data_IF_379494992084
#
_entry.id   IF_379494992084
#
_cell.length_a   1.000
_cell.length_b   1.000
_cell.length_c   1.000
_cell.angle_alpha   90.00
_cell.angle_beta   90.00
_cell.angle_gamma   90.00
#
_symmetry.space_group_name_H-M   'P 1'
#
loop_
_entity.id
_entity.type
_entity.pdbx_description
1 polymer ?
#
# COMPACT_ATOMS: atom_id res chain seq x y z
N UNK A 1 -0.30 8.73 -11.39
CA UNK A 1 -0.83 10.30 -11.65
C UNK A 1 -1.86 10.61 -12.55
N UNK A 2 -1.01 9.77 -14.26
CA UNK A 2 -1.63 10.07 -15.40
C UNK A 2 -3.03 9.91 -15.15
N UNK A 3 -3.13 8.02 -14.51
CA UNK A 3 -4.12 7.38 -14.81
C UNK A 3 -5.55 8.17 -13.97
N UNK A 4 -5.41 8.85 -12.76
CA UNK A 4 -6.14 9.66 -12.41
C UNK A 4 -6.75 10.77 -12.59
N UNK A 5 -5.56 11.49 -13.73
CA UNK A 5 -6.15 12.61 -14.04
C UNK A 5 -7.23 12.16 -15.18
N UNK A 6 -6.74 11.01 -15.92
CA UNK A 6 -7.79 10.85 -17.13
C UNK A 6 -9.30 10.31 -16.45
N UNK A 7 -9.16 9.66 -15.00
CA UNK A 7 -10.46 9.45 -14.53
C UNK A 7 -11.02 10.52 -14.04
N UNK A 8 -10.46 12.01 -13.79
CA UNK A 8 -11.27 13.01 -13.45
C UNK A 8 -11.48 13.41 -14.36
N UNK A 9 -10.85 13.84 -15.72
CA UNK A 9 -10.83 14.44 -16.68
C UNK A 9 -11.68 14.21 -17.90
N UNK A 10 -11.53 12.94 -18.13
CA UNK A 10 -11.70 12.01 -19.07
C UNK A 10 -10.54 12.80 -20.80
N UNK A 11 -9.68 12.85 -20.15
CA UNK A 11 -8.67 13.42 -21.40
C UNK A 11 -8.06 12.61 -22.25
N UNK A 12 -7.80 11.71 -22.88
CA UNK A 12 -7.08 10.71 -23.21
C UNK A 12 -5.77 10.41 -23.24
N UNK A 13 -5.16 11.79 -23.53
CA UNK A 13 -3.86 11.93 -23.48
C UNK A 13 -3.25 11.49 -22.03
N UNK A 14 -3.75 11.61 -20.89
CA UNK A 14 -3.74 11.02 -19.84
C UNK A 14 -3.18 9.63 -19.76
N UNK A 15 -4.59 9.21 -20.24
CA UNK A 15 -4.41 7.68 -20.32
C UNK A 15 -3.42 6.79 -21.30
N UNK A 16 -3.36 7.67 -22.25
CA UNK A 16 -2.08 6.90 -23.37
C UNK A 16 -1.13 7.19 -22.76
N UNK A 17 -0.95 8.46 -22.45
CA UNK A 17 0.76 8.14 -21.39
C UNK A 17 0.42 7.57 -20.25
N UNK A 18 -0.39 7.33 -19.24
CA UNK A 18 -0.06 6.38 -17.98
C UNK A 18 -0.20 4.41 -18.42
N UNK A 19 -0.96 4.01 -20.19
CA UNK A 19 -0.68 3.14 -20.40
C UNK A 19 0.77 3.11 -20.92
N UNK A 20 1.13 3.97 -21.66
CA UNK A 20 2.58 4.17 -22.38
C UNK A 20 3.59 3.44 -21.54
N UNK A 21 3.70 4.05 -20.39
CA UNK A 21 4.42 3.98 -19.39
C UNK A 21 4.23 2.49 -18.44
N UNK A 22 3.21 1.78 -18.43
CA UNK A 22 2.96 0.64 -17.93
C UNK A 22 3.37 -0.18 -18.69
N UNK A 23 2.96 0.07 -20.02
CA UNK A 23 3.57 -1.00 -20.89
C UNK A 23 4.59 -1.24 -21.53
N UNK A 24 5.82 -0.49 -21.43
CA UNK A 24 7.10 -0.49 -21.22
C UNK A 24 7.35 -0.78 -20.48
N UNK A 25 7.18 -0.79 -19.19
CA UNK A 25 7.75 -1.64 -17.76
C UNK A 25 7.61 -2.71 -17.78
N UNK A 26 6.26 -3.51 -18.13
CA UNK A 26 6.13 -4.75 -18.24
C UNK A 26 6.66 -5.33 -19.21
N UNK A 27 6.79 -4.80 -20.47
CA UNK A 27 7.97 -5.11 -21.49
C UNK A 27 8.78 -5.42 -21.13
N UNK A 28 10.04 -4.20 -20.15
CA UNK A 28 11.02 -4.54 -20.10
C UNK A 28 11.36 -5.58 -18.79
N UNK A 29 10.33 -6.01 -18.08
CA UNK A 29 10.18 -6.88 -17.18
C UNK A 29 9.95 -8.52 -17.52
N UNK A 30 9.10 -8.42 -18.88
CA UNK A 30 9.18 -9.39 -19.96
C UNK A 30 10.51 -9.90 -20.34
N UNK A 31 11.26 -8.91 -21.12
CA UNK A 31 12.57 -9.05 -21.42
C UNK A 31 13.58 -10.18 -20.85
N UNK A 32 13.63 -9.27 -19.25
CA UNK A 32 14.53 -9.59 -18.33
C UNK A 32 14.10 -11.49 -18.04
N UNK A 33 13.27 -11.60 -18.41
CA UNK A 33 12.41 -13.18 -17.88
C UNK A 33 12.73 -13.72 -18.59
N UNK A 34 12.46 -13.40 -19.89
CA UNK A 34 13.02 -14.37 -21.46
C UNK A 34 14.39 -14.41 -21.55
N UNK A 35 15.28 -13.77 -20.84
CA UNK A 35 16.88 -13.74 -20.95
C UNK A 35 16.70 -14.72 -19.51
N UNK A 36 16.31 -15.39 -19.24
CA UNK A 36 16.52 -15.96 -17.73
C UNK A 36 16.73 -15.24 -16.46
N UNK A 37 16.90 -14.00 -16.74
CA UNK A 37 17.15 -12.73 -15.62
C UNK A 37 15.37 -12.82 -14.69
N UNK A 38 15.50 -12.23 -13.40
CA UNK A 38 15.02 -11.70 -12.56
C UNK A 38 13.77 -10.55 -12.67
N UNK A 39 12.68 -10.58 -12.94
CA UNK A 39 12.13 -9.59 -12.52
C UNK A 39 12.71 -8.18 -11.38
N UNK A 40 12.17 -7.02 -11.35
CA UNK A 40 12.86 -6.16 -10.64
C UNK A 40 11.98 -6.25 -9.45
N UNK A 41 11.42 -6.97 -9.10
CA UNK A 41 10.14 -7.24 -7.83
C UNK A 41 10.60 -9.00 -6.86
N UNK A 42 11.96 -8.75 -7.72
CA UNK A 42 12.42 -10.61 -6.85
C UNK A 42 13.42 -10.09 -5.73
N UNK A 43 13.88 -11.17 -5.13
CA UNK A 43 14.82 -10.73 -3.92
C UNK A 43 14.52 -9.78 -2.85
N UNK A 44 15.23 -8.86 -2.90
CA UNK A 44 15.16 -7.76 -1.83
C UNK A 44 14.34 -6.68 -2.18
N UNK A 45 14.10 -6.18 -3.62
CA UNK A 45 13.24 -5.43 -4.27
C UNK A 45 11.43 -5.92 -3.50
N UNK A 46 11.26 -7.04 -3.28
CA UNK A 46 9.66 -7.29 -2.85
C UNK A 46 9.12 -6.05 -1.62
N UNK A 47 9.91 -5.43 -1.40
CA UNK A 47 9.58 -4.02 -0.64
C UNK A 47 8.56 -3.25 -1.24
N UNK A 48 9.17 -2.99 -2.84
CA UNK A 48 8.89 -2.26 -3.99
C UNK A 48 7.00 -2.74 -4.59
N UNK A 49 6.95 -4.22 -4.16
CA UNK A 49 5.95 -5.13 -4.98
C UNK A 49 4.78 -4.45 -5.03
N UNK A 50 4.47 -3.55 -3.70
CA UNK A 50 3.30 -3.22 -3.72
C UNK A 50 2.90 -1.78 -4.67
N UNK A 51 3.99 -0.95 -4.83
CA UNK A 51 4.25 0.28 -5.67
C UNK A 51 4.07 -0.40 -6.96
N UNK A 52 4.93 -1.45 -7.69
CA UNK A 52 5.30 -1.88 -8.67
C UNK A 52 4.29 -2.38 -9.32
N UNK A 53 3.02 -3.52 -8.62
CA UNK A 53 2.21 -3.68 -8.90
C UNK A 53 0.40 -3.20 -8.51
N UNK A 54 0.97 -2.44 -8.08
CA UNK A 54 0.03 -1.56 -7.16
C UNK A 54 -0.42 -0.57 -8.66
N UNK A 55 0.90 -0.37 -8.94
CA UNK A 55 0.17 1.16 -9.65
C UNK A 55 -0.15 0.21 -11.20
N UNK A 56 0.64 -0.88 -11.84
CA UNK A 56 -0.10 -1.39 -12.80
C UNK A 56 -1.28 -1.84 -12.76
N UNK A 57 -1.53 -1.98 -11.94
CA UNK A 57 -3.31 -2.40 -11.73
C UNK A 57 -4.35 -1.29 -11.57
N UNK A 58 -3.78 -0.12 -11.16
CA UNK A 58 -3.95 1.66 -11.15
C UNK A 58 -4.59 1.77 -12.25
N UNK A 59 -3.75 1.67 -13.33
CA UNK A 59 -3.59 2.48 -14.58
C UNK A 59 -4.64 1.25 -15.56
N UNK A 60 -4.42 -0.04 -15.32
CA UNK A 60 -5.54 -1.10 -15.46
C UNK A 60 -6.86 -0.51 -15.47
N UNK A 61 -7.44 -0.30 -14.03
CA UNK A 61 -8.55 -0.10 -13.53
C UNK A 61 -9.03 1.15 -13.89
N UNK A 62 -8.14 2.00 -14.40
CA UNK A 62 -8.46 3.38 -14.65
C UNK A 62 -8.75 4.29 -15.63
N UNK A 63 -7.76 2.79 -16.77
CA UNK A 63 -8.12 3.29 -18.05
C UNK A 63 -8.13 2.18 -18.48
N UNK A 64 -9.30 1.76 -18.22
CA UNK A 64 -9.75 -0.35 -18.43
C UNK A 64 -10.58 -0.20 -20.09
N UNK A 65 -10.96 1.09 -20.33
CA UNK A 65 -11.48 1.29 -21.86
C UNK A 65 -10.65 1.33 -23.08
N UNK A 66 -9.58 1.86 -22.26
CA UNK A 66 -8.25 2.19 -23.21
C UNK A 66 -7.48 1.31 -23.49
N UNK A 67 -7.17 0.18 -22.29
CA UNK A 67 -6.34 -0.70 -22.22
C UNK A 67 -6.39 -2.31 -23.38
N UNK A 68 -5.84 -2.67 -24.25
CA UNK A 68 -6.30 -3.65 -25.36
C UNK A 68 -6.44 -5.17 -24.11
N UNK A 69 -6.52 -5.91 -25.03
CA UNK A 69 -6.63 -7.23 -24.12
C UNK A 69 -5.77 -7.97 -24.28
N UNK A 70 -4.89 -7.96 -25.29
CA UNK A 70 -3.60 -8.32 -24.73
C UNK A 70 -2.74 -7.46 -23.88
N UNK A 71 -2.42 -6.64 -23.67
CA UNK A 71 -2.03 -5.60 -22.70
C UNK A 71 -2.60 -6.68 -21.06
N UNK A 72 -4.22 -6.01 -21.05
CA UNK A 72 -4.13 -6.79 -20.23
C UNK A 72 -4.41 -8.19 -19.44
N UNK A 73 -3.95 -9.06 -20.73
CA UNK A 73 -3.48 -10.16 -20.19
C UNK A 73 -2.30 -10.19 -19.90
N UNK A 74 -1.10 -9.61 -20.56
CA UNK A 74 0.30 -9.67 -19.94
C UNK A 74 0.16 -8.74 -18.40
N UNK A 75 0.06 -7.88 -18.24
CA UNK A 75 -0.32 -7.05 -17.14
C UNK A 75 -0.57 -7.64 -15.76
N UNK A 76 -1.94 -8.48 -16.08
CA UNK A 76 -2.47 -9.49 -15.63
C UNK A 76 -1.41 -10.55 -14.50
N UNK A 77 -0.80 -11.44 -15.77
CA UNK A 77 -0.06 -12.39 -16.16
C UNK A 77 1.22 -12.00 -15.38
N UNK A 78 1.95 -11.52 -15.39
CA UNK A 78 3.23 -10.50 -14.85
C UNK A 78 2.82 -10.21 -12.99
N UNK A 79 1.66 -9.73 -12.82
CA UNK A 79 0.78 -9.17 -11.68
C UNK A 79 1.06 -10.74 -10.74
N UNK A 80 0.15 -11.55 -11.51
CA UNK A 80 0.15 -12.43 -10.71
C UNK A 80 0.99 -13.59 -10.30
N UNK A 81 2.11 -13.51 -11.03
CA UNK A 81 3.35 -14.42 -10.62
C UNK A 81 4.48 -13.81 -9.89
N UNK A 82 3.88 -11.86 -9.94
CA UNK A 82 4.73 -11.39 -9.07
C UNK A 82 4.14 -12.19 -7.22
N UNK A 83 2.54 -11.34 -7.45
CA UNK A 83 1.74 -11.65 -6.09
C UNK A 83 2.27 -13.05 -5.23
N UNK A 84 2.17 -14.13 -6.60
CA UNK A 84 2.09 -15.44 -6.33
C UNK A 84 4.17 -15.83 -5.19
N UNK A 85 4.73 -15.24 -5.74
CA UNK A 85 6.07 -14.90 -5.47
C UNK A 85 6.24 -14.51 -4.11
N UNK A 86 5.81 -13.85 -3.26
CA UNK A 86 5.65 -12.75 -2.58
C UNK A 86 5.39 -13.97 -1.18
N UNK A 87 3.99 -14.87 -1.48
CA UNK A 87 3.09 -15.58 -0.78
C UNK A 87 4.01 -16.98 -0.99
N UNK A 88 4.88 -17.50 -1.64
CA UNK A 88 5.41 -18.42 -2.06
C UNK A 88 6.87 -18.48 -2.42
N UNK A 89 7.49 -17.83 -1.20
CA UNK A 89 8.82 -17.09 -1.47
C UNK A 89 10.09 -18.31 -2.19
N UNK A 90 9.79 -19.33 -1.71
CA UNK A 90 10.37 -20.71 -1.87
C UNK A 90 10.10 -21.74 -2.76
N UNK A 91 8.83 -20.77 -3.98
CA UNK A 91 8.52 -21.58 -4.73
C UNK A 91 8.71 -20.66 -5.80
N UNK A 92 9.03 -19.34 -5.64
CA UNK A 92 9.17 -17.87 -6.12
C UNK A 92 10.24 -18.28 -7.59
N UNK A 93 9.67 -18.26 -8.37
CA UNK A 93 10.07 -17.95 -9.94
C UNK A 93 9.78 -16.93 -10.91
N UNK A 94 10.79 -17.14 -12.30
CA UNK A 94 9.97 -16.33 -13.03
C UNK A 94 10.49 -17.09 -14.53
N UNK A 95 9.50 -17.06 -15.76
CA UNK A 95 9.75 -17.82 -16.96
C UNK A 95 10.44 -19.32 -16.61
N UNK A 96 9.71 -20.01 -15.18
CA UNK A 96 10.40 -21.48 -14.97
C UNK A 96 11.67 -21.22 -14.17
N UNK A 97 12.29 -19.86 -14.17
CA UNK A 97 13.93 -20.42 -13.55
C UNK A 97 13.12 -19.92 -11.99
N UNK A 98 13.42 -20.68 -10.79
CA UNK A 98 13.43 -20.74 -9.31
C UNK A 98 14.41 -19.65 -8.96
N UNK A 99 14.01 -18.65 -8.40
CA UNK A 99 14.71 -17.42 -7.98
C UNK A 99 14.34 -17.28 -6.35
N UNK A 100 14.22 -18.01 -5.26
CA UNK A 100 13.68 -18.15 -4.23
C UNK A 100 14.47 -16.67 -3.41
N UNK A 101 13.66 -16.29 -2.22
CA UNK A 101 13.83 -15.45 -1.54
C UNK A 101 13.91 -15.85 0.05
N UNK A 102 14.10 -14.64 0.89
CA UNK A 102 13.53 -14.68 2.20
C UNK A 102 12.34 -15.48 2.99
N UNK A 103 11.38 -14.57 1.98
CA UNK A 103 10.06 -14.40 2.68
C UNK A 103 9.84 -13.74 3.55
N UNK A 104 11.41 -12.65 3.82
CA UNK A 104 11.16 -11.76 5.03
C UNK A 104 10.05 -10.99 5.20
N UNK A 105 9.07 -11.70 6.88
CA UNK A 105 7.58 -10.85 6.85
C UNK A 105 6.29 -10.42 6.19
N UNK A 106 6.31 -12.05 5.37
CA UNK A 106 5.14 -12.04 4.66
C UNK A 106 4.07 -12.65 6.07
N UNK A 107 4.44 -12.80 7.18
CA UNK A 107 3.56 -13.74 8.14
C UNK A 107 3.53 -12.63 9.39
N UNK A 108 4.25 -11.36 9.39
CA UNK A 108 4.58 -9.95 10.47
C UNK A 108 3.59 -8.96 9.69
N UNK A 109 2.41 -9.16 10.30
CA UNK A 109 1.60 -7.91 10.24
C UNK A 109 1.74 -6.39 10.53
N UNK A 110 2.88 -6.28 11.60
CA UNK A 110 3.23 -5.41 12.13
C UNK A 110 4.67 -4.79 11.79
N UNK A 111 5.15 -4.99 10.58
CA UNK A 111 6.12 -4.98 10.00
C UNK A 111 5.81 -4.06 8.72
N UNK A 112 6.67 -3.09 7.80
CA UNK A 112 6.32 -2.21 6.64
C UNK A 112 6.42 -3.05 5.10
N UNK A 113 6.79 -3.81 4.88
CA UNK A 113 7.15 -5.23 4.00
C UNK A 113 5.59 -5.67 3.78
N UNK A 114 4.53 -6.00 4.94
CA UNK A 114 3.61 -6.39 5.06
C UNK A 114 2.36 -5.86 3.91
N UNK A 115 2.54 -4.62 4.49
CA UNK A 115 1.75 -3.33 4.04
C UNK A 115 1.54 -3.40 2.13
N UNK A 116 2.93 -3.08 1.82
CA UNK A 116 3.52 -3.49 0.37
C UNK A 116 2.90 -5.01 -0.75
N UNK A 117 2.76 -5.85 0.59
CA UNK A 117 2.05 -6.98 0.03
C UNK A 117 1.06 -6.94 -0.25
N UNK A 118 0.25 -6.51 0.51
CA UNK A 118 -1.48 -6.26 1.07
C UNK A 118 -1.93 -5.53 -0.14
N UNK A 119 -0.79 -4.41 -0.74
CA UNK A 119 -1.36 -3.54 -1.35
C UNK A 119 -1.67 -4.07 -2.53
N UNK A 120 -0.29 -4.96 -3.14
CA UNK A 120 -0.02 -5.76 -4.65
C UNK A 120 -1.26 -6.46 -4.40
N UNK A 121 -1.46 -7.57 -3.49
CA UNK A 121 -2.63 -8.43 -3.52
C UNK A 121 -4.27 -8.24 -3.75
N UNK A 122 -4.31 -6.91 -2.97
CA UNK A 122 -5.49 -6.26 -3.09
C UNK A 122 -6.01 -5.31 -4.50
N UNK A 123 -4.86 -4.78 -4.57
CA UNK A 123 -5.39 -4.11 -6.25
C UNK A 123 -5.58 -5.17 -8.02
N UNK A 124 -4.22 -5.70 -7.17
CA UNK A 124 -4.28 -7.34 -8.13
C UNK A 124 -5.64 -7.82 -8.28
N UNK A 125 -5.68 -8.39 -6.93
CA UNK A 125 -7.43 -8.93 -6.98
C UNK A 125 -8.80 -8.16 -7.28
N UNK A 126 -8.61 -6.55 -6.84
CA UNK A 126 -10.33 -6.27 -7.08
C UNK A 126 -9.80 -5.46 -8.63
N UNK A 127 -8.60 -4.98 -9.36
CA UNK A 127 -8.89 -4.26 -10.64
C UNK A 127 -8.97 -5.28 -11.54
N UNK A 128 -8.43 -6.84 -11.41
CA UNK A 128 -8.74 -8.07 -12.79
C UNK A 128 -9.48 -8.81 -12.12
N UNK A 129 -11.03 -8.78 -11.29
CA UNK A 129 -11.96 -9.37 -10.58
C UNK A 129 -12.92 -10.42 -11.99
N UNK A 130 -13.55 -9.71 -12.70
CA UNK A 130 -14.27 -10.33 -13.54
C UNK A 130 -13.38 -10.96 -14.92
N UNK A 131 -12.09 -10.84 -15.03
CA UNK A 131 -11.27 -11.26 -15.76
C UNK A 131 -10.19 -12.39 -15.80
N UNK A 132 -9.91 -11.95 -14.57
CA UNK A 132 -8.57 -12.80 -13.73
C UNK A 132 -9.05 -14.25 -13.03
N UNK A 133 -9.29 -15.64 -13.25
CA UNK A 133 -9.41 -16.62 -12.46
C UNK A 133 -8.96 -16.48 -11.48
N UNK A 134 -7.40 -16.28 -11.21
CA UNK A 134 -7.17 -16.21 -10.08
C UNK A 134 -7.68 -15.29 -9.05
N UNK A 135 -7.88 -14.19 -9.53
CA UNK A 135 -8.43 -13.01 -8.39
C UNK A 135 -9.42 -12.97 -7.37
N UNK A 136 -10.43 -14.28 -7.11
CA UNK A 136 -11.28 -14.39 -5.95
C UNK A 136 -10.30 -15.01 -5.34
N UNK A 137 -9.22 -15.69 -5.62
CA UNK A 137 -7.81 -16.06 -4.14
C UNK A 137 -7.35 -15.29 -4.02
N UNK A 138 -7.29 -13.88 -4.54
CA UNK A 138 -6.39 -12.87 -4.30
C UNK A 138 -7.19 -11.92 -3.37
N UNK A 139 -8.48 -11.60 -3.82
CA UNK A 139 -9.42 -11.15 -2.89
C UNK A 139 -9.50 -11.84 -1.63
N UNK A 140 -9.64 -13.55 -1.23
CA UNK A 140 -9.72 -14.04 0.17
C UNK A 140 -8.24 -13.77 0.34
N UNK A 141 -7.37 -14.45 0.09
CA UNK A 141 -5.82 -14.28 0.63
C UNK A 141 -5.96 -12.75 1.26
N UNK A 142 -6.29 -11.54 1.36
CA UNK A 142 -6.43 -10.41 1.43
C UNK A 142 -7.24 -10.44 2.78
N UNK A 143 -8.50 -10.71 2.72
CA UNK A 143 -9.69 -10.17 3.07
C UNK A 143 -9.46 -11.20 4.44
N UNK A 144 -9.44 -12.45 4.07
CA UNK A 144 -9.42 -13.65 5.33
C UNK A 144 -8.10 -13.76 5.54
N UNK A 145 -7.41 -14.22 5.23
CA UNK A 145 -6.26 -14.84 5.44
C UNK A 145 -5.23 -14.08 6.36
N UNK A 146 -5.10 -12.78 5.25
CA UNK A 146 -4.13 -11.60 5.97
C UNK A 146 -4.46 -10.09 6.71
N UNK A 147 -6.12 -10.36 6.64
CA UNK A 147 -6.38 -9.19 7.80
C UNK A 147 -7.18 -10.19 8.75
N UNK A 148 -8.36 -10.87 8.54
CA UNK A 148 -8.90 -11.39 9.48
C UNK A 148 -8.13 -12.58 10.66
N UNK A 149 -7.55 -13.07 10.22
CA UNK A 149 -6.64 -14.35 10.54
C UNK A 149 -4.95 -14.15 11.35
N UNK A 150 -4.39 -13.11 10.28
CA UNK A 150 -3.22 -12.81 10.51
C UNK A 150 -3.20 -11.62 11.39
N UNK A 151 -3.55 -10.37 10.91
CA UNK A 151 -3.43 -8.96 11.40
C UNK A 151 -4.41 -8.23 12.78
N UNK A 152 -5.77 -8.99 12.40
CA UNK A 152 -6.87 -8.93 13.52
C UNK A 152 -6.47 -9.19 14.84
N UNK A 153 -6.02 -10.21 14.91
CA UNK A 153 -5.07 -11.04 16.57
C UNK A 153 -4.00 -10.22 17.17
N UNK A 154 -3.24 -9.85 15.82
CA UNK A 154 -1.58 -9.67 16.05
C UNK A 154 -1.86 -8.18 16.72
N UNK A 155 -2.67 -7.36 15.91
CA UNK A 155 -3.50 -5.78 16.66
C UNK A 155 -3.94 -5.76 17.63
N UNK A 156 -5.22 -7.18 17.84
CA UNK A 156 -5.61 -6.70 19.50
C UNK A 156 -4.31 -6.93 20.57
N UNK A 157 -3.47 -8.04 20.01
CA UNK A 157 -2.55 -8.45 21.52
C UNK A 157 -1.30 -7.20 21.56
N UNK A 158 -1.12 -6.84 20.30
CA UNK A 158 0.16 -6.15 20.72
C UNK A 158 0.07 -4.31 20.20
N UNK A 159 -1.00 -3.84 19.72
CA UNK A 159 -1.38 -2.72 19.18
C UNK A 159 -2.55 -1.69 19.04
N UNK A 160 -3.34 -2.24 20.91
CA UNK A 160 -4.07 -1.93 20.89
C UNK A 160 -4.45 -0.35 21.40
N UNK A 161 -3.48 0.13 21.81
CA UNK A 161 -3.12 1.86 21.60
C UNK A 161 -3.03 2.62 20.27
N UNK A 162 -3.04 2.26 19.25
CA UNK A 162 -2.77 3.07 17.90
C UNK A 162 -1.75 2.25 17.95
N UNK A 163 -0.75 3.15 16.36
CA UNK A 163 0.79 3.01 16.56
C UNK A 163 1.44 2.06 15.75
N UNK A 164 2.64 1.83 15.86
CA UNK A 164 3.40 1.03 15.43
C UNK A 164 4.28 0.45 16.03
N UNK A 165 4.61 -0.68 16.03
CA UNK A 165 5.64 -1.74 16.47
C UNK A 165 6.91 -1.20 16.19
N UNK A 166 7.29 -0.64 15.03
CA UNK A 166 8.00 0.11 14.23
C UNK A 166 8.25 1.68 14.64
N UNK A 167 7.67 1.88 15.57
CA UNK A 167 8.14 3.40 16.26
C UNK A 167 7.21 3.92 15.10
N UNK A 168 7.94 5.68 15.48
CA UNK A 168 7.37 6.68 14.38
C UNK A 168 8.52 6.84 13.49
N UNK A 169 9.03 6.14 13.08
CA UNK A 169 10.01 6.32 11.56
C UNK A 169 9.08 5.17 10.46
N UNK A 170 9.52 4.27 10.33
CA UNK A 170 8.80 3.18 9.67
C UNK A 170 7.62 3.14 9.93
N UNK A 171 7.15 3.27 11.31
CA UNK A 171 5.85 2.95 11.64
C UNK A 171 4.88 3.59 11.09
N UNK A 172 5.31 5.47 9.81
CA UNK A 172 4.42 5.95 9.14
C UNK A 172 4.07 5.01 7.75
N UNK A 173 4.69 3.87 7.85
CA UNK A 173 4.31 3.06 6.26
C UNK A 173 2.68 2.46 6.56
N UNK A 174 2.09 2.38 7.80
CA UNK A 174 0.93 2.13 8.37
C UNK A 174 0.41 3.01 7.51
N UNK A 175 0.29 4.20 7.39
CA UNK A 175 -0.53 4.96 5.85
C UNK A 175 -1.22 4.21 4.46
N UNK A 176 -0.48 3.64 4.51
CA UNK A 176 -0.38 2.21 3.23
C UNK A 176 -1.52 1.45 3.65
N UNK A 177 -1.55 1.35 5.14
CA UNK A 177 -2.82 -0.19 5.46
C UNK A 177 -3.76 0.60 5.16
N UNK A 178 -4.03 2.26 6.30
CA UNK A 178 -5.09 2.86 6.15
C UNK A 178 -5.61 3.13 4.88
N UNK A 179 -5.50 3.31 3.99
CA UNK A 179 -5.75 3.65 2.48
C UNK A 179 -6.50 2.15 1.95
N UNK A 180 -5.34 0.99 2.27
CA UNK A 180 -6.33 -0.38 1.45
C UNK A 180 -7.56 -0.05 2.50
N UNK A 181 -7.93 0.14 3.80
CA UNK A 181 -9.03 0.06 4.69
C UNK A 181 -9.72 0.91 3.58
N UNK A 182 -9.68 1.63 3.44
CA UNK A 182 -10.49 2.78 2.47
C UNK A 182 -11.10 2.34 1.26
N UNK A 183 -10.13 1.63 0.55
CA UNK A 183 -9.88 1.03 -0.70
C UNK A 183 -11.22 -0.04 -0.73
N UNK A 184 -10.87 -0.75 0.24
CA UNK A 184 -11.58 -2.11 0.82
C UNK A 184 -13.55 -1.55 0.58
N UNK A 185 -13.70 -0.62 1.82
CA UNK A 185 -14.74 -0.01 2.09
C UNK A 185 -15.30 0.27 1.13
N UNK A 186 -14.81 1.28 -0.19
CA UNK A 186 -14.94 1.84 -1.17
C UNK A 186 -15.55 1.02 -1.95
N UNK A 187 -14.79 0.08 -2.44
CA UNK A 187 -14.76 -1.17 -3.29
C UNK A 187 -16.04 -2.28 -2.85
N UNK A 188 -16.08 -2.77 -1.66
CA UNK A 188 -16.67 -4.06 -1.64
C UNK A 188 -18.22 -3.53 -0.73
N UNK A 189 -18.16 -2.09 0.45
CA UNK A 189 -19.12 -1.98 1.09
C UNK A 189 -19.09 -2.38 2.73
N UNK A 190 -17.64 -3.09 2.60
CA UNK A 190 -17.49 -3.73 4.15
C UNK A 190 -16.34 -2.50 4.70
N UNK A 191 -16.65 -2.39 6.08
CA UNK A 191 -15.61 -1.49 6.52
C UNK A 191 -14.38 -2.43 7.58
N UNK A 192 -13.22 -2.80 6.92
CA UNK A 192 -12.35 -3.91 8.10
C UNK A 192 -11.54 -2.89 8.87
N UNK A 193 -11.18 -1.83 8.76
CA UNK A 193 -10.92 -0.76 9.59
C UNK A 193 -11.42 -1.01 10.98
N UNK A 194 -12.24 -1.32 11.19
CA UNK A 194 -13.41 -0.97 12.79
C UNK A 194 -12.99 -2.87 13.30
N UNK A 195 -12.53 -3.37 12.23
CA UNK A 195 -12.07 -4.79 13.06
C UNK A 195 -11.71 -5.08 14.52
N UNK A 196 -10.76 -4.05 14.53
CA UNK A 196 -9.72 -3.55 15.60
C UNK A 196 -9.87 -1.85 15.79
N UNK A 197 -9.68 -1.68 17.32
CA UNK A 197 -9.52 -0.18 17.89
C UNK A 197 -8.07 0.38 16.89
N UNK A 198 -7.46 -0.58 16.65
CA UNK A 198 -5.88 0.16 16.45
C UNK A 198 -6.21 1.52 15.58
N UNK A 199 -6.72 1.45 14.07
CA UNK A 199 -6.86 2.62 13.18
C UNK A 199 -7.20 3.80 13.98
N UNK A 200 -8.59 3.62 14.66
CA UNK A 200 -9.39 4.81 15.57
C UNK A 200 -8.37 5.42 16.65
N UNK A 201 -7.06 4.57 17.17
CA UNK A 201 -6.62 5.20 18.31
C UNK A 201 -5.25 5.73 17.61
N UNK A 202 -4.86 5.61 16.53
CA UNK A 202 -3.71 5.94 16.09
C UNK A 202 -4.02 7.36 15.87
N UNK A 203 -5.00 7.91 15.38
CA UNK A 203 -5.14 9.35 15.05
C UNK A 203 -4.76 10.23 16.65
N UNK A 204 -4.86 9.80 17.61
CA UNK A 204 -4.52 9.90 19.18
C UNK A 204 -3.14 9.87 19.33
N UNK A 205 -2.99 8.33 19.14
CA UNK A 205 -1.50 7.83 19.33
C UNK A 205 -0.30 8.95 18.20
N UNK A 206 0.00 9.21 17.01
CA UNK A 206 0.53 10.28 16.34
C UNK A 206 0.67 11.85 16.86
N UNK A 207 -0.70 12.08 17.15
CA UNK A 207 -0.88 13.37 17.83
C UNK A 207 0.01 13.47 19.38
N UNK A 208 -0.32 12.63 19.72
CA UNK A 208 0.97 12.67 21.19
C UNK A 208 2.16 12.19 21.34
N UNK A 209 2.42 12.29 19.64
CA UNK A 209 3.79 11.55 19.44
C UNK A 209 4.30 12.41 19.16
N UNK A 210 3.86 13.83 18.83
CA UNK A 210 4.14 15.23 18.25
C UNK A 210 4.90 15.95 19.24
N UNK A 211 6.05 16.41 19.27
CA UNK A 211 6.16 17.31 20.74
C UNK A 211 5.38 18.36 20.92
N UNK A 212 5.70 19.43 21.65
CA UNK A 212 4.66 20.85 22.35
C UNK A 212 5.03 21.67 20.94
N UNK A 213 6.13 22.32 20.75
CA UNK A 213 6.69 22.72 19.91
C UNK A 213 5.99 22.51 18.42
N UNK A 214 5.67 21.67 17.75
CA UNK A 214 4.80 21.22 16.52
C UNK A 214 5.90 20.97 15.40
N UNK A 215 7.34 20.82 15.32
CA UNK A 215 8.32 20.63 14.81
C UNK A 215 8.53 19.59 14.17
N UNK A 216 8.13 18.49 15.64
CA UNK A 216 9.17 17.21 15.76
C UNK A 216 8.63 16.33 16.07
N UNK A 217 8.27 14.90 16.06
CA UNK A 217 7.82 13.64 16.81
C UNK A 217 8.59 12.97 17.58
N UNK A 218 8.19 12.43 18.63
CA UNK A 218 9.14 11.67 19.49
C UNK A 218 9.90 10.73 18.99
N UNK A 219 11.50 10.40 18.73
CA UNK A 219 11.78 9.31 18.31
C UNK A 219 11.91 8.16 18.86
N UNK A 220 11.47 7.07 18.41
CA UNK A 220 10.46 5.86 19.13
C UNK A 220 10.86 4.74 17.48
N UNK A 221 11.54 3.77 18.13
CA UNK A 221 11.61 2.65 17.10
C UNK A 221 12.58 2.66 16.21
N UNK A 222 12.69 1.76 14.91
CA UNK A 222 13.76 1.68 13.94
C UNK A 222 13.54 3.32 12.93
N UNK A 223 14.23 3.63 12.34
CA UNK A 223 14.62 5.19 11.56
C UNK A 223 14.36 6.31 12.93
N UNK A 224 14.12 6.30 14.07
CA UNK A 224 13.92 7.14 15.04
C UNK A 224 15.04 8.13 15.39
N UNK A 225 15.62 8.75 14.43
CA UNK A 225 17.03 9.25 14.53
C UNK A 225 16.82 10.78 14.99
N UNK A 226 17.52 11.52 14.90
CA UNK A 226 17.18 13.13 15.13
C UNK A 226 17.18 13.51 13.89
N UNK A 227 17.44 12.88 12.80
CA UNK A 227 17.35 13.33 11.52
C UNK A 227 16.24 12.78 10.62
N UNK A 228 15.29 11.99 11.89
CA UNK A 228 13.97 11.20 10.99
C UNK A 228 13.21 12.02 12.46
N UNK A 229 13.48 12.75 13.26
CA UNK A 229 12.50 13.45 14.45
C UNK A 229 11.91 14.39 13.52
N UNK A 230 12.23 15.13 12.52
CA UNK A 230 11.44 16.03 11.85
C UNK A 230 9.88 15.47 11.39
N UNK A 231 8.74 16.57 11.16
CA UNK A 231 8.23 16.17 10.68
C UNK A 231 7.88 16.79 9.08
N UNK A 232 7.11 15.91 8.27
CA UNK A 232 7.37 15.54 7.21
C UNK A 232 5.99 15.37 6.39
N UNK A 233 5.68 15.51 5.33
CA UNK A 233 4.49 15.20 4.37
C UNK A 233 4.25 13.95 4.58
N UNK A 234 4.53 12.94 4.80
CA UNK A 234 4.09 11.91 4.82
C UNK A 234 3.42 11.87 6.56
N UNK A 235 4.02 12.46 7.43
CA UNK A 235 3.13 12.28 8.71
C UNK A 235 1.74 12.68 7.95
N UNK A 236 1.36 14.09 8.18
CA UNK A 236 0.41 14.68 7.09
C UNK A 236 -0.42 13.36 6.74
N UNK A 237 0.07 12.82 6.08
CA UNK A 237 -0.95 11.69 4.91
C UNK A 237 -1.10 10.77 5.93
N UNK A 238 -0.94 10.02 6.57
CA UNK A 238 -0.80 9.57 7.69
C UNK A 238 -1.97 9.77 8.30
N UNK A 239 -1.91 11.28 8.98
CA UNK A 239 -3.48 12.01 9.45
C UNK A 239 -4.46 11.70 8.86
N UNK A 240 -4.20 12.10 7.65
CA UNK A 240 -5.24 12.53 6.40
C UNK A 240 -5.90 11.08 5.81
N UNK A 241 -5.19 10.08 6.25
CA UNK A 241 -5.40 9.06 5.76
C UNK A 241 -6.57 8.17 6.86
N UNK A 242 -6.17 8.21 7.76
CA UNK A 242 -7.37 8.20 9.22
C UNK A 242 -8.44 9.14 9.32
N UNK A 243 -7.98 10.59 8.95
CA UNK A 243 -9.57 11.26 9.11
C UNK A 243 -10.20 11.07 7.71
N UNK A 244 -9.89 10.41 6.81
CA UNK A 244 -10.48 9.75 5.82
C UNK A 244 -11.55 8.61 6.12
N UNK A 245 -11.12 7.96 7.16
CA UNK A 245 -11.57 6.40 7.31
C UNK A 245 -12.69 6.60 8.53
N UNK A 246 -12.37 7.91 9.58
CA UNK A 246 -13.04 8.09 10.57
C UNK A 246 -13.15 9.74 10.88
N UNK A 247 -14.54 10.40 9.76
CA UNK A 247 -14.55 11.86 9.48
C UNK A 247 -15.39 12.74 10.61
N UNK A 248 -15.59 11.64 11.27
CA UNK A 248 -16.74 11.93 12.16
C UNK A 248 -16.15 12.18 13.78
N UNK A 249 -15.00 11.75 14.09
CA UNK A 249 -14.45 11.86 15.44
C UNK A 249 -14.00 12.86 15.48
N UNK A 250 -14.16 13.71 17.07
CA UNK A 250 -13.34 14.38 17.64
C UNK A 250 -11.78 14.68 17.69
N UNK A 251 -11.21 13.38 17.90
CA UNK A 251 -10.20 13.36 17.17
C UNK A 251 -9.18 13.47 16.05
N UNK A 252 -10.38 13.49 14.87
CA UNK A 252 -9.86 13.43 13.26
C UNK A 252 -10.09 15.19 13.56
N UNK A 253 -11.05 15.74 14.03
CA UNK A 253 -10.96 17.17 14.28
C UNK A 253 -9.69 18.05 14.89
N UNK A 254 -9.62 17.36 15.85
CA UNK A 254 -8.32 17.61 16.59
C UNK A 254 -6.68 17.67 15.97
N UNK A 255 -6.77 16.94 14.68
CA UNK A 255 -6.02 16.62 14.33
C UNK A 255 -5.69 17.70 13.00
N UNK A 256 -6.67 17.29 12.28
CA UNK A 256 -7.11 19.21 11.63
C UNK A 256 -6.25 20.13 11.93
N UNK A 257 -6.73 20.43 13.46
CA UNK A 257 -6.00 21.68 13.67
C UNK A 257 -4.85 21.34 14.07
N UNK A 258 -4.24 20.32 14.63
CA UNK A 258 -2.70 20.26 14.94
C UNK A 258 -1.55 20.24 13.36
N UNK A 259 -2.55 20.18 12.08
CA UNK A 259 -1.99 20.06 10.97
C UNK A 259 -1.81 21.09 10.50
N UNK A 260 -2.62 22.45 10.86
CA UNK A 260 -3.04 23.61 10.36
C UNK A 260 -1.56 24.35 11.70
N UNK A 261 -1.74 24.01 12.67
CA UNK A 261 -0.73 24.88 12.95
C UNK A 261 0.54 24.20 13.75
N UNK A 262 1.40 22.65 12.96
CA UNK A 262 2.54 22.82 12.27
C UNK A 262 3.59 23.61 12.27
N UNK A 263 4.43 23.70 12.45
CA UNK A 263 5.42 25.07 12.38
C UNK A 263 6.48 24.35 10.63
N UNK A 264 6.48 23.57 10.42
CA UNK A 264 7.27 23.08 9.31
C UNK A 264 6.48 22.79 8.23
N UNK A 265 6.94 23.42 7.10
CA UNK A 265 7.02 23.97 5.41
C UNK A 265 6.28 22.92 4.83
N UNK A 266 6.83 21.79 5.32
CA UNK A 266 6.53 20.25 4.41
C UNK A 266 5.26 19.83 4.77
N UNK A 267 4.98 20.35 6.29
CA UNK A 267 3.09 20.16 6.58
C UNK A 267 2.25 20.73 5.82
N UNK A 268 2.27 21.80 5.64
CA UNK A 268 1.64 22.60 4.84
C UNK A 268 1.29 22.44 3.33
N UNK A 269 2.08 21.72 2.96
CA UNK A 269 2.34 21.88 1.46
C UNK A 269 0.99 20.55 0.89
N UNK A 270 0.00 20.47 0.77
CA UNK A 270 -0.52 20.06 0.42
C UNK A 270 -1.71 20.22 -1.26
#
# INVERSE_FOLDING_TARGET
HAALMYALSGDEAYADLAIGFVDEFVLAEEALIANGEAASVAGDSYLEVGDRVGDVMLVLDWCFDRVTPEQRERWTAWANQAVYNVWHPEEASWGGVTIPWSGWSIDDPVNNYYFSFLRATLLLGLATYEENPEAPGWVEQFRTTKIELQLVPRYEAELVGGGSREGTGYGVAMAGLFRLYDLWEKSTGESIAGLTSHAELSIAHMMHSVVPTKDRIAPIGDHARDSTAALFDYHRDYLLALGALYPELPTTEASRTLLAECSVPEMGQG
#
